data_IF_443048190911
#
_entry.id   IF_443048190911
#
_cell.length_a   1.000
_cell.length_b   1.000
_cell.length_c   1.000
_cell.angle_alpha   90.00
_cell.angle_beta   90.00
_cell.angle_gamma   90.00
#
_symmetry.space_group_name_H-M   'P 1'
#
loop_
_entity.id
_entity.type
_entity.pdbx_description
1 polymer ?
#
# COMPACT_ATOMS: atom_id res chain seq x y z
N UNK A 1 -18.12 -1.54 -8.87
CA UNK A 1 -17.19 -0.93 -8.33
C UNK A 1 -17.60 0.64 -7.55
N UNK A 2 -17.59 0.18 -6.23
CA UNK A 2 -18.00 1.19 -5.29
C UNK A 2 -16.67 2.10 -5.05
N UNK A 3 -16.74 3.25 -4.61
CA UNK A 3 -15.92 4.23 -3.91
C UNK A 3 -15.70 3.57 -2.80
N UNK A 4 -15.97 2.68 -1.72
CA UNK A 4 -15.45 1.64 -1.02
C UNK A 4 -14.66 0.62 -2.00
N UNK A 5 -15.06 -0.09 -2.65
CA UNK A 5 -13.89 -0.76 -3.27
C UNK A 5 -12.55 -0.58 -3.54
N UNK A 6 -12.21 0.72 -3.61
CA UNK A 6 -11.25 1.40 -4.38
C UNK A 6 -10.92 2.08 -3.29
N UNK A 7 -11.12 1.88 -1.79
CA UNK A 7 -10.66 2.55 -0.35
C UNK A 7 -10.13 1.14 0.48
N UNK A 8 -10.88 0.11 -0.48
CA UNK A 8 -10.04 -1.30 0.65
C UNK A 8 -8.50 -1.66 -0.25
N UNK A 9 -8.89 -1.17 -1.69
CA UNK A 9 -7.62 -1.19 -2.70
C UNK A 9 -6.51 -0.01 -1.97
N UNK A 10 -6.33 0.84 -1.14
CA UNK A 10 -5.92 2.01 -1.06
C UNK A 10 -4.18 1.31 -0.80
N UNK A 11 -4.26 0.50 0.32
CA UNK A 11 -2.95 0.00 0.39
C UNK A 11 -1.61 -0.82 -0.87
N UNK A 12 -2.82 -1.09 -1.88
CA UNK A 12 -1.97 -2.22 -2.66
C UNK A 12 -1.73 -0.61 -3.55
N UNK A 13 -2.53 0.18 -4.03
CA UNK A 13 -2.35 1.10 -4.91
C UNK A 13 -0.69 2.24 -4.16
N UNK A 14 -1.27 2.37 -3.28
CA UNK A 14 0.04 3.37 -2.42
C UNK A 14 1.29 2.40 -2.61
N UNK A 15 1.33 1.07 -2.76
CA UNK A 15 2.55 0.45 -2.67
C UNK A 15 2.74 0.20 -4.21
N UNK A 16 1.87 -0.01 -5.15
CA UNK A 16 2.38 0.33 -6.70
C UNK A 16 2.98 1.82 -7.14
N UNK A 17 1.92 2.86 -6.35
CA UNK A 17 2.98 4.27 -6.66
C UNK A 17 4.42 4.36 -6.11
N UNK A 18 4.77 3.98 -4.80
CA UNK A 18 6.17 3.75 -4.35
C UNK A 18 6.79 3.02 -5.16
N UNK A 19 6.77 1.59 -5.67
CA UNK A 19 7.34 1.20 -6.63
C UNK A 19 7.87 1.87 -7.81
N UNK A 20 6.87 2.59 -8.28
CA UNK A 20 6.92 3.39 -9.63
C UNK A 20 8.13 4.38 -9.36
N UNK A 21 7.52 5.64 -8.35
CA UNK A 21 8.24 6.44 -7.85
C UNK A 21 10.14 6.13 -7.32
N UNK A 22 10.11 5.13 -6.81
CA UNK A 22 11.57 4.33 -6.36
C UNK A 22 11.91 3.51 -7.99
N UNK A 23 11.64 3.57 -8.74
CA UNK A 23 12.21 3.10 -10.31
C UNK A 23 12.62 4.48 -10.81
N UNK A 24 11.77 5.48 -10.96
CA UNK A 24 12.26 6.52 -11.30
C UNK A 24 13.29 7.27 -10.63
N UNK A 25 13.61 7.06 -9.47
CA UNK A 25 14.44 7.68 -8.80
C UNK A 25 16.09 7.63 -8.73
N UNK A 26 15.86 5.66 -9.14
CA UNK A 26 16.82 4.96 -9.59
C UNK A 26 17.25 5.18 -10.43
N UNK A 27 16.50 5.41 -11.55
CA UNK A 27 16.88 6.16 -13.23
C UNK A 27 17.52 7.36 -13.18
N UNK A 28 17.10 8.54 -11.93
CA UNK A 28 17.86 9.86 -12.09
C UNK A 28 18.81 9.90 -11.14
N UNK A 29 18.74 9.61 -10.21
CA UNK A 29 19.94 9.90 -8.66
C UNK A 29 20.81 9.01 -8.61
N UNK A 30 20.43 7.30 -9.02
CA UNK A 30 21.91 6.23 -8.67
C UNK A 30 22.15 6.53 -7.18
N UNK A 31 21.45 6.78 -6.72
CA UNK A 31 22.01 6.96 -4.95
C UNK A 31 21.59 6.52 -4.23
N UNK A 32 22.25 5.70 -3.58
CA UNK A 32 21.52 4.10 -2.69
C UNK A 32 21.00 4.80 -1.38
N UNK A 33 21.45 5.68 -0.90
CA UNK A 33 20.76 6.43 0.07
C UNK A 33 19.55 7.11 -0.10
N UNK A 34 19.59 7.72 -0.98
CA UNK A 34 18.49 8.48 -1.51
C UNK A 34 17.01 7.22 -2.01
N UNK A 35 17.39 6.31 -2.71
CA UNK A 35 16.54 5.28 -2.68
C UNK A 35 15.89 4.58 -1.21
N UNK A 36 16.63 4.25 -0.63
CA UNK A 36 16.56 3.88 1.23
C UNK A 36 15.97 4.55 1.75
N UNK A 37 15.74 5.77 1.66
CA UNK A 37 14.70 7.04 2.33
C UNK A 37 13.53 7.19 1.68
N UNK A 38 13.55 6.46 0.35
CA UNK A 38 12.36 7.15 -0.26
C UNK A 38 11.48 5.65 -0.38
N UNK A 39 12.23 4.40 -0.01
CA UNK A 39 11.74 3.37 0.39
C UNK A 39 10.78 3.42 1.67
N UNK A 40 11.68 3.47 2.60
CA UNK A 40 11.29 3.74 4.20
C UNK A 40 10.30 4.49 4.23
N UNK A 41 10.09 5.83 3.64
CA UNK A 41 9.31 6.45 3.65
C UNK A 41 7.53 6.18 2.84
N UNK A 42 8.10 5.52 1.67
CA UNK A 42 6.98 4.87 1.42
C UNK A 42 6.58 3.61 1.80
N UNK A 43 7.28 2.63 2.44
CA UNK A 43 6.83 1.71 2.92
C UNK A 43 6.18 2.05 4.63
N UNK A 44 6.42 3.40 5.43
CA UNK A 44 5.74 3.66 6.45
C UNK A 44 4.53 4.38 5.73
N UNK A 45 4.24 5.13 4.69
CA UNK A 45 3.02 5.14 4.35
C UNK A 45 2.04 3.76 4.02
N UNK A 46 2.46 3.22 3.51
CA UNK A 46 1.52 1.73 3.21
C UNK A 46 0.85 1.47 4.27
N UNK A 47 1.82 1.17 5.10
CA UNK A 47 1.49 1.08 6.80
C UNK A 47 0.39 1.65 7.13
N UNK A 48 0.70 3.47 7.22
CA UNK A 48 -0.50 4.19 7.59
C UNK A 48 -1.72 3.97 6.24
N UNK A 49 -1.79 3.04 5.38
CA UNK A 49 -2.65 3.31 4.56
C UNK A 49 -3.70 1.79 4.74
N UNK A 50 -2.79 1.11 5.46
CA UNK A 50 -3.48 -0.13 6.05
C UNK A 50 -4.37 -0.14 7.23
N UNK A 51 -3.64 0.65 8.06
CA UNK A 51 -4.09 1.59 9.85
C UNK A 51 -5.61 2.39 9.53
N UNK A 52 -5.27 2.90 8.26
CA UNK A 52 -6.85 3.60 7.98
C UNK A 52 -7.89 2.59 7.54
N UNK A 53 -7.57 1.70 6.75
CA UNK A 53 -8.50 0.62 6.02
C UNK A 53 -8.96 0.08 7.17
N UNK A 54 -8.09 -0.62 8.36
CA UNK A 54 -8.40 -1.35 9.40
C UNK A 54 -9.57 -0.86 10.31
N UNK A 55 -9.26 0.74 10.19
CA UNK A 55 -10.53 1.87 11.14
C UNK A 55 -11.71 1.89 10.05
N UNK A 56 -11.83 2.19 9.29
CA UNK A 56 -13.17 3.05 8.46
C UNK A 56 -13.31 1.77 7.61
N UNK A 57 -12.98 0.73 7.40
CA UNK A 57 -13.61 -0.12 6.47
C UNK A 57 -14.10 -1.32 7.48
N UNK A 58 -15.48 -1.97 7.27
CA UNK A 58 -15.60 -3.33 7.25
C UNK A 58 -15.27 -4.39 6.04
N UNK A 59 -15.24 -5.91 6.86
CA UNK A 59 -14.51 -6.55 5.98
C UNK A 59 -15.26 -6.71 4.37
N UNK A 60 -14.96 -6.92 3.22
CA UNK A 60 -15.71 -6.88 2.08
C UNK A 60 -14.91 -7.03 1.14
N UNK A 61 -15.93 -7.96 0.00
CA UNK A 61 -15.40 -8.87 -1.22
C UNK A 61 -15.28 -7.50 -1.96
N UNK A 62 -14.06 -7.76 -2.24
CA UNK A 62 -13.76 -6.34 -3.46
C UNK A 62 -13.75 -6.95 -4.96
N UNK A 63 -13.22 -8.05 -5.27
CA UNK A 63 -13.31 -8.51 -6.17
C UNK A 63 -13.89 -10.12 -5.53
N UNK A 64 -14.26 -10.91 -6.38
CA UNK A 64 -14.26 -12.80 -6.51
C UNK A 64 -13.32 -13.25 -6.13
N UNK A 65 -12.00 -12.31 -6.27
CA UNK A 65 -10.78 -13.11 -6.22
C UNK A 65 -9.81 -12.71 -4.81
N UNK A 66 -10.70 -11.10 -3.87
CA UNK A 66 -9.98 -10.45 -3.92
C UNK A 66 -11.25 -10.37 -2.13
N UNK A 67 -10.56 -10.80 -1.02
CA UNK A 67 -11.66 -10.26 0.28
C UNK A 67 -10.29 -9.60 0.78
N UNK A 68 -11.02 -8.54 1.38
CA UNK A 68 -10.33 -7.25 2.41
C UNK A 68 -10.78 -7.64 3.93
N UNK A 69 -9.73 -8.21 4.49
CA UNK A 69 -10.47 -8.58 6.30
C UNK A 69 -9.28 -8.37 7.00
N UNK A 70 -9.77 -8.15 8.25
CA UNK A 70 -8.70 -7.89 9.09
C UNK A 70 -7.79 -8.72 9.48
N UNK A 71 -7.92 -10.35 8.85
CA UNK A 71 -6.78 -11.37 8.37
C UNK A 71 -5.72 -10.57 7.85
N UNK A 72 -6.15 -10.29 6.45
CA UNK A 72 -5.23 -9.76 5.18
C UNK A 72 -4.62 -8.78 5.60
N UNK A 73 -5.14 -7.56 6.31
CA UNK A 73 -4.59 -6.55 6.53
C UNK A 73 -3.53 -6.75 7.93
N UNK A 74 -3.33 -7.60 8.64
CA UNK A 74 -2.51 -8.15 9.81
C UNK A 74 -1.28 -8.38 8.78
N UNK A 75 -1.62 -9.54 7.69
CA UNK A 75 -0.64 -10.30 7.53
C UNK A 75 0.14 -8.87 6.23
N UNK A 76 -0.68 -8.45 5.44
CA UNK A 76 -0.18 -6.99 5.02
C UNK A 76 0.37 -6.16 5.63
N UNK A 77 0.25 -5.90 6.98
CA UNK A 77 1.23 -4.80 7.85
C UNK A 77 2.25 -5.46 8.27
N UNK A 78 2.50 -7.05 8.30
CA UNK A 78 3.63 -7.43 9.10
C UNK A 78 4.45 -7.69 7.53
N UNK A 79 4.38 -7.85 6.52
CA UNK A 79 5.48 -8.51 5.47
C UNK A 79 5.65 -7.58 4.86
#
# INVERSE_FOLDING_TARGET
MTTTDLLALLPIITLTGVILVVMMVIAFARNLALTCLCCTMGLALTLAAIAWVSINLEPQFVTPLIVVDEYALLFSSII
#
